data_IF_917338380798
#
_entry.id   IF_917338380798
#
_cell.length_a   1.000
_cell.length_b   1.000
_cell.length_c   1.000
_cell.angle_alpha   90.00
_cell.angle_beta   90.00
_cell.angle_gamma   90.00
#
_symmetry.space_group_name_H-M   'P 1'
#
loop_
_entity.id
_entity.type
_entity.pdbx_description
1 polymer ?
#
# COMPACT_ATOMS: atom_id res chain seq x y z
N UNK A 1 69.70 31.76 27.11
CA UNK A 1 68.98 31.37 25.83
C UNK A 1 68.43 29.71 25.79
N UNK A 2 68.33 29.19 27.27
CA UNK A 2 67.96 27.88 26.90
C UNK A 2 66.94 27.65 27.75
N UNK A 3 66.38 28.77 28.59
CA UNK A 3 64.52 28.54 28.99
C UNK A 3 63.52 29.06 28.31
N UNK A 4 63.93 29.87 26.82
CA UNK A 4 62.76 30.47 26.59
C UNK A 4 62.55 29.64 25.76
N UNK A 5 63.44 28.77 24.74
CA UNK A 5 62.86 27.43 23.98
C UNK A 5 62.06 26.34 24.08
N UNK A 6 62.10 26.22 25.86
CA UNK A 6 61.50 25.22 26.45
C UNK A 6 59.71 25.49 26.45
N UNK A 7 59.60 26.83 26.72
CA UNK A 7 58.42 28.09 26.50
C UNK A 7 57.53 28.02 25.38
N UNK A 8 58.47 28.04 24.14
CA UNK A 8 57.94 27.94 22.64
C UNK A 8 57.64 26.67 22.46
N UNK A 9 57.92 25.12 23.23
CA UNK A 9 57.57 24.27 22.80
C UNK A 9 56.45 23.44 22.89
N UNK A 10 56.39 24.16 24.43
CA UNK A 10 54.87 23.99 25.11
C UNK A 10 53.34 24.72 24.45
N UNK A 11 53.52 25.84 24.32
CA UNK A 11 52.64 26.35 23.61
C UNK A 11 52.28 25.66 22.41
N UNK A 12 53.42 25.05 21.43
CA UNK A 12 53.15 24.78 20.53
C UNK A 12 52.51 23.42 20.41
N UNK A 13 52.14 22.60 21.46
CA UNK A 13 51.37 21.33 21.93
C UNK A 13 50.24 21.78 22.14
N UNK A 14 50.53 23.11 22.85
CA UNK A 14 48.55 23.06 23.29
C UNK A 14 47.29 23.57 22.29
N UNK A 15 48.09 23.87 20.72
CA UNK A 15 47.55 24.71 19.92
C UNK A 15 47.27 23.15 18.99
N UNK A 16 47.98 22.23 18.91
CA UNK A 16 47.56 20.76 18.07
C UNK A 16 46.29 20.50 18.24
N UNK A 17 45.42 20.30 20.36
CA UNK A 17 44.82 19.76 20.40
C UNK A 17 42.99 20.33 20.18
N UNK A 18 43.09 21.43 19.62
CA UNK A 18 42.00 21.92 19.50
C UNK A 18 41.13 22.04 18.08
N UNK A 19 41.64 21.42 17.25
CA UNK A 19 41.04 21.33 15.99
C UNK A 19 41.13 19.73 15.74
N UNK A 20 40.16 18.76 16.41
CA UNK A 20 39.47 17.22 16.71
C UNK A 20 38.06 17.47 16.68
N UNK A 21 37.55 17.03 16.13
CA UNK A 21 36.31 16.73 16.35
C UNK A 21 35.17 17.63 16.28
N UNK A 22 34.77 17.35 14.91
CA UNK A 22 33.32 17.67 14.32
C UNK A 22 32.15 16.77 14.66
N UNK A 23 32.26 16.07 15.93
CA UNK A 23 31.34 15.06 16.46
C UNK A 23 31.04 15.38 17.58
N UNK A 24 31.01 16.26 18.57
CA UNK A 24 30.38 16.29 19.84
C UNK A 24 29.01 16.08 20.06
N UNK A 25 28.63 15.23 19.97
CA UNK A 25 26.91 15.17 20.53
C UNK A 25 26.99 15.30 22.06
N UNK A 26 26.35 16.40 23.09
CA UNK A 26 26.70 16.08 24.52
C UNK A 26 26.02 14.86 25.10
N UNK A 27 26.54 14.12 25.70
CA UNK A 27 25.82 13.14 26.29
C UNK A 27 24.94 13.68 27.05
N UNK A 28 23.35 13.49 26.82
CA UNK A 28 22.50 13.35 27.87
C UNK A 28 22.43 12.94 29.20
N UNK A 29 21.45 13.20 30.31
CA UNK A 29 21.59 12.31 31.37
C UNK A 29 21.53 10.68 31.89
N UNK A 30 21.34 10.33 30.27
CA UNK A 30 21.01 8.62 29.74
C UNK A 30 22.11 8.59 29.34
N UNK A 31 22.86 8.91 28.77
CA UNK A 31 24.25 8.36 28.44
C UNK A 31 24.34 8.01 26.87
N UNK A 32 23.31 8.72 26.42
CA UNK A 32 23.15 8.34 24.59
C UNK A 32 23.59 9.65 23.95
N UNK A 33 24.36 9.84 23.05
CA UNK A 33 24.92 11.04 22.25
C UNK A 33 23.98 11.87 21.61
N UNK A 34 23.86 12.46 21.74
CA UNK A 34 22.68 13.38 20.91
C UNK A 34 23.63 14.40 19.64
N UNK A 35 23.51 13.61 18.73
CA UNK A 35 24.12 14.54 18.04
C UNK A 35 23.51 16.05 17.58
N UNK A 36 24.49 16.97 17.91
CA UNK A 36 23.91 18.54 17.20
C UNK A 36 23.81 18.74 16.02
N UNK A 37 22.47 18.38 15.49
CA UNK A 37 22.19 18.71 14.01
C UNK A 37 21.71 19.89 14.05
N UNK A 38 22.01 20.55 12.95
CA UNK A 38 21.22 21.88 12.33
C UNK A 38 20.25 21.54 11.22
N UNK A 39 19.77 20.51 11.30
CA UNK A 39 19.45 19.68 10.75
C UNK A 39 17.87 20.12 10.93
N UNK A 40 16.97 21.24 9.56
CA UNK A 40 15.19 21.33 10.27
C UNK A 40 14.75 19.87 10.07
N UNK A 41 14.44 19.88 11.47
CA UNK A 41 13.65 18.57 11.88
C UNK A 41 12.69 18.18 10.66
N UNK A 42 12.90 16.80 10.37
CA UNK A 42 12.03 16.37 9.40
C UNK A 42 10.77 16.37 9.71
N UNK A 43 9.52 16.99 8.99
CA UNK A 43 8.56 16.70 9.43
C UNK A 43 8.04 15.71 8.14
N UNK A 44 7.26 14.49 8.42
CA UNK A 44 7.11 13.82 7.28
C UNK A 44 5.14 14.38 7.27
N UNK A 45 4.85 14.45 6.11
CA UNK A 45 3.89 14.81 4.94
C UNK A 45 2.50 13.95 5.11
N UNK A 46 1.85 14.37 5.76
CA UNK A 46 0.58 13.04 5.85
C UNK A 46 0.24 12.76 4.62
N UNK A 47 -0.08 11.81 3.94
CA UNK A 47 -0.30 11.59 2.19
C UNK A 47 -2.51 11.81 2.29
N UNK A 48 -2.59 12.15 1.10
CA UNK A 48 -3.64 12.84 0.93
C UNK A 48 -4.85 11.61 1.42
N UNK A 49 -6.05 11.77 1.97
CA UNK A 49 -6.86 11.22 2.55
C UNK A 49 -6.52 10.04 3.73
N UNK A 50 -5.25 10.11 4.36
CA UNK A 50 -4.70 8.89 5.58
C UNK A 50 -4.85 9.58 6.68
N UNK A 51 -4.91 9.37 7.97
CA UNK A 51 -4.95 9.18 9.35
C UNK A 51 -3.87 9.45 9.56
N UNK A 52 -2.73 9.78 10.94
CA UNK A 52 -1.94 9.72 11.48
C UNK A 52 -2.23 9.01 12.73
N UNK A 53 -1.96 7.74 12.36
CA UNK A 53 -2.21 6.88 13.95
C UNK A 53 -0.88 7.13 14.84
N UNK A 54 -0.88 7.15 16.42
CA UNK A 54 -0.13 7.59 17.55
C UNK A 54 0.30 6.28 17.83
N UNK A 55 1.64 6.28 18.02
CA UNK A 55 2.06 5.15 18.29
C UNK A 55 2.10 4.41 19.73
N UNK A 56 1.85 3.31 20.40
CA UNK A 56 1.38 2.98 21.63
C UNK A 56 1.41 1.41 21.56
N UNK A 57 0.77 1.23 22.78
CA UNK A 57 0.53 0.02 23.64
C UNK A 57 -0.64 -0.45 23.47
N UNK A 58 -0.78 -1.23 23.46
CA UNK A 58 -2.30 -2.31 23.72
C UNK A 58 -2.73 -3.41 24.06
N UNK A 59 -3.61 -4.20 24.53
CA UNK A 59 -3.37 -5.54 24.41
C UNK A 59 -3.97 -5.94 22.85
N UNK A 60 -3.14 -6.79 22.29
CA UNK A 60 -3.96 -7.37 21.04
C UNK A 60 -4.80 -9.13 21.39
N UNK A 61 -6.02 -9.18 20.32
CA UNK A 61 -6.68 -10.10 20.38
C UNK A 61 -7.94 -9.99 21.36
N UNK A 62 -8.71 -11.46 21.42
CA UNK A 62 -10.10 -11.10 21.67
C UNK A 62 -10.11 -11.09 23.27
N UNK A 63 -10.61 -9.86 23.87
CA UNK A 63 -11.30 -10.08 25.73
C UNK A 63 -11.93 -11.19 25.70
N UNK A 64 -12.16 -11.09 27.44
CA UNK A 64 -13.15 -12.31 28.09
C UNK A 64 -14.32 -12.39 27.19
N UNK A 65 -14.67 -11.81 26.39
CA UNK A 65 -16.60 -12.17 25.70
C UNK A 65 -16.35 -13.06 24.43
N UNK A 66 -15.03 -13.43 24.50
CA UNK A 66 -15.36 -14.76 23.45
C UNK A 66 -15.66 -15.92 23.63
N UNK A 67 -16.82 -16.07 23.19
CA UNK A 67 -17.92 -17.26 23.61
C UNK A 67 -17.21 -18.48 22.74
N UNK A 68 -16.39 -18.55 22.30
CA UNK A 68 -16.19 -19.20 21.20
C UNK A 68 -14.81 -20.64 22.11
N UNK A 69 -14.66 -19.85 23.41
CA UNK A 69 -13.33 -20.44 24.02
C UNK A 69 -12.35 -21.31 23.38
N UNK A 70 -11.83 -20.50 21.95
CA UNK A 70 -10.66 -21.25 21.34
C UNK A 70 -9.29 -20.53 21.79
N UNK A 71 -8.89 -21.07 22.75
CA UNK A 71 -7.23 -20.79 23.46
C UNK A 71 -6.37 -20.33 22.44
N UNK A 72 -6.54 -20.70 21.56
CA UNK A 72 -5.14 -20.73 20.53
C UNK A 72 -5.79 -19.73 19.38
N UNK A 73 -7.09 -18.70 18.87
CA UNK A 73 -7.07 -18.18 18.71
C UNK A 73 -6.41 -16.39 18.62
N UNK A 74 -6.87 -16.54 20.31
CA UNK A 74 -7.16 -15.03 20.51
C UNK A 74 -6.10 -15.06 22.00
N UNK A 75 -4.92 -15.48 22.57
CA UNK A 75 -4.22 -15.25 23.87
C UNK A 75 -4.15 -13.55 23.58
N UNK A 76 -4.72 -13.31 24.94
CA UNK A 76 -4.60 -11.63 24.51
C UNK A 76 -2.72 -11.41 25.10
N UNK A 77 -2.54 -10.41 23.99
CA UNK A 77 -0.81 -10.23 23.93
C UNK A 77 -1.06 -8.84 23.85
N UNK A 78 -0.56 -8.51 24.71
CA UNK A 78 0.04 -6.47 25.37
C UNK A 78 1.36 -6.57 24.10
N UNK A 79 1.00 -5.35 23.15
CA UNK A 79 1.64 -4.84 22.20
C UNK A 79 2.32 -3.89 21.46
N UNK A 80 3.33 -3.33 21.51
CA UNK A 80 3.83 -1.78 20.83
C UNK A 80 3.74 -1.40 19.65
N UNK A 81 2.88 -0.52 19.01
CA UNK A 81 2.85 -0.33 17.67
C UNK A 81 3.86 1.03 17.48
N UNK A 82 4.83 1.08 16.39
CA UNK A 82 5.14 2.77 16.10
C UNK A 82 3.88 3.70 15.33
N UNK A 83 4.23 4.55 15.15
CA UNK A 83 3.16 5.90 14.76
C UNK A 83 3.50 5.34 13.20
N UNK A 84 1.75 5.48 12.35
CA UNK A 84 1.85 5.22 11.31
C UNK A 84 0.50 6.25 10.44
N UNK A 85 0.81 6.46 8.99
CA UNK A 85 -0.45 6.72 8.08
C UNK A 85 -1.28 5.85 7.22
N UNK A 86 -2.54 5.85 7.93
CA UNK A 86 -3.44 4.82 7.28
C UNK A 86 -4.73 5.23 6.45
N UNK A 87 -4.73 4.44 5.49
CA UNK A 87 -5.99 5.35 4.78
C UNK A 87 -7.44 5.19 5.55
N UNK A 88 -8.23 6.23 5.77
CA UNK A 88 -9.60 6.29 6.23
C UNK A 88 -10.20 5.80 5.67
N UNK A 89 -10.47 5.36 4.68
CA UNK A 89 -11.20 4.41 4.40
C UNK A 89 -10.83 3.02 3.37
N UNK A 90 -11.50 1.85 3.15
CA UNK A 90 -10.87 1.02 2.25
C UNK A 90 -10.42 1.16 0.75
N UNK A 91 -9.96 0.81 0.69
CA UNK A 91 -9.08 1.43 -1.08
C UNK A 91 -10.50 1.13 -2.23
N UNK A 92 -11.28 2.28 -3.06
CA UNK A 92 -11.96 2.38 -3.65
C UNK A 92 -11.73 1.74 -5.00
N UNK A 93 -13.30 1.37 -5.69
CA UNK A 93 -12.63 1.16 -7.34
C UNK A 93 -11.98 2.12 -8.01
N UNK A 94 -12.68 3.43 -7.47
CA UNK A 94 -12.21 4.83 -8.38
C UNK A 94 -10.49 4.65 -8.36
N UNK A 95 -9.73 4.30 -7.33
CA UNK A 95 -8.45 4.40 -6.82
C UNK A 95 -7.83 3.54 -7.81
N UNK A 96 -8.63 1.74 -7.23
CA UNK A 96 -7.86 1.29 -7.87
C UNK A 96 -7.95 1.25 -9.63
N UNK A 97 -8.69 1.85 -10.13
CA UNK A 97 -8.97 1.87 -11.66
C UNK A 97 -7.73 3.04 -12.08
N UNK A 98 -7.35 3.58 -11.00
CA UNK A 98 -6.04 4.75 -11.31
C UNK A 98 -5.29 3.66 -11.49
N UNK A 99 -5.04 2.51 -10.92
CA UNK A 99 -3.77 1.72 -10.63
C UNK A 99 -3.84 0.86 -12.24
N UNK A 100 -5.01 0.67 -12.40
CA UNK A 100 -4.97 -0.43 -13.67
C UNK A 100 -4.97 0.68 -15.39
N UNK A 101 -5.55 2.09 -15.09
CA UNK A 101 -5.02 2.99 -15.84
C UNK A 101 -3.75 3.56 -16.20
N UNK A 102 -3.14 3.06 -14.89
CA UNK A 102 -1.34 3.73 -14.83
C UNK A 102 -0.59 2.60 -15.99
N UNK A 103 -0.96 1.39 -15.32
CA UNK A 103 -0.14 -0.33 -15.84
C UNK A 103 -0.67 -0.25 -17.13
N UNK A 104 -2.07 0.12 -18.04
CA UNK A 104 -2.30 -0.30 -19.15
C UNK A 104 -1.68 1.15 -20.01
N UNK A 105 -1.70 2.34 -19.41
CA UNK A 105 -0.43 3.21 -20.26
C UNK A 105 0.54 3.12 -20.07
N UNK A 106 1.34 2.05 -19.27
CA UNK A 106 2.55 2.00 -19.20
C UNK A 106 2.74 0.87 -20.37
N UNK A 107 2.01 -0.34 -20.66
CA UNK A 107 2.22 -1.39 -21.14
C UNK A 107 2.43 -0.61 -22.44
N UNK A 108 1.07 0.50 -23.10
CA UNK A 108 0.67 1.14 -24.35
C UNK A 108 2.27 1.88 -24.74
N UNK A 109 2.67 2.97 -23.84
CA UNK A 109 3.95 3.34 -24.06
C UNK A 109 5.07 2.15 -24.63
N UNK A 110 5.49 1.44 -23.52
CA UNK A 110 6.16 -0.03 -23.93
C UNK A 110 6.08 -0.40 -25.62
N UNK A 111 5.18 -0.67 -25.74
CA UNK A 111 4.68 -0.89 -27.05
C UNK A 111 4.94 0.00 -28.00
N UNK A 112 4.36 1.32 -28.03
CA UNK A 112 4.59 2.23 -28.86
C UNK A 112 6.32 2.11 -28.92
N UNK A 113 6.78 2.07 -27.71
CA UNK A 113 8.57 2.43 -27.83
C UNK A 113 9.06 1.62 -28.40
N UNK A 114 8.64 0.00 -28.28
CA UNK A 114 9.44 -1.00 -29.39
C UNK A 114 8.68 -0.86 -31.22
N UNK A 115 7.98 -0.20 -31.11
CA UNK A 115 7.58 -0.31 -32.67
C UNK A 115 8.06 0.96 -33.30
N UNK A 116 8.50 1.88 -32.62
CA UNK A 116 9.30 3.56 -33.31
C UNK A 116 10.99 2.88 -33.30
N UNK A 117 11.22 1.80 -32.49
CA UNK A 117 12.77 1.87 -32.73
C UNK A 117 13.51 2.45 -32.02
N UNK A 118 14.47 2.41 -31.81
CA UNK A 118 15.60 3.12 -31.46
C UNK A 118 15.72 4.90 -32.14
N UNK A 119 15.15 5.52 -31.18
CA UNK A 119 15.92 7.12 -31.56
C UNK A 119 14.84 7.98 -32.26
N UNK A 120 13.72 7.35 -32.08
CA UNK A 120 12.88 8.38 -32.91
C UNK A 120 11.76 9.29 -31.70
N UNK A 121 12.15 10.49 -31.58
CA UNK A 121 11.19 11.78 -30.97
C UNK A 121 9.82 12.23 -31.40
N UNK A 122 10.03 11.20 -32.84
CA UNK A 122 8.57 12.02 -34.01
C UNK A 122 7.69 10.57 -33.98
N UNK A 123 6.82 10.86 -34.48
CA UNK A 123 5.59 10.12 -34.77
C UNK A 123 5.20 9.01 -33.69
N UNK A 124 5.47 8.06 -33.75
CA UNK A 124 4.76 7.47 -32.81
C UNK A 124 5.49 6.96 -31.35
N UNK A 125 6.79 7.56 -31.90
CA UNK A 125 8.00 8.02 -30.60
C UNK A 125 7.74 8.84 -29.51
N UNK A 126 6.70 9.58 -29.81
CA UNK A 126 6.51 10.88 -29.07
C UNK A 126 5.79 10.73 -27.83
N UNK A 127 4.99 9.55 -27.61
CA UNK A 127 4.22 8.91 -27.10
C UNK A 127 4.69 7.58 -25.85
N UNK A 128 6.23 7.75 -26.00
CA UNK A 128 7.24 6.17 -25.50
C UNK A 128 8.00 6.99 -25.04
N UNK A 129 8.84 7.40 -24.72
CA UNK A 129 10.30 8.15 -24.56
C UNK A 129 10.53 9.56 -24.20
N UNK A 130 11.22 10.09 -23.30
CA UNK A 130 11.10 11.42 -22.97
C UNK A 130 13.30 11.72 -23.69
N UNK A 131 12.52 12.45 -25.22
CA UNK A 131 13.81 13.14 -25.85
C UNK A 131 14.98 13.30 -24.60
N UNK A 132 16.11 12.76 -25.17
CA UNK A 132 17.22 13.25 -24.30
C UNK A 132 17.44 14.50 -24.91
N UNK A 133 17.61 15.05 -23.67
CA UNK A 133 18.62 16.37 -24.09
C UNK A 133 19.77 15.74 -23.85
N UNK A 134 20.70 16.22 -24.81
CA UNK A 134 22.13 15.50 -25.11
C UNK A 134 22.68 16.63 -24.77
N UNK A 135 22.65 17.31 -23.40
CA UNK A 135 23.37 18.38 -22.91
C UNK A 135 24.72 17.41 -21.77
N UNK A 136 25.46 16.90 -21.62
CA UNK A 136 26.77 16.61 -20.87
C UNK A 136 26.17 15.29 -20.07
N UNK A 137 26.39 14.37 -20.50
CA UNK A 137 26.71 12.79 -19.81
C UNK A 137 28.01 12.88 -19.36
N UNK A 138 27.93 12.63 -17.96
CA UNK A 138 29.02 12.72 -17.24
C UNK A 138 29.60 11.79 -17.47
N UNK A 139 31.38 11.50 -17.57
CA UNK A 139 31.82 10.12 -17.55
C UNK A 139 31.52 8.73 -17.00
N UNK A 140 30.95 9.15 -15.94
CA UNK A 140 30.54 8.07 -15.26
C UNK A 140 29.35 7.31 -16.02
N UNK A 141 28.56 8.12 -16.48
CA UNK A 141 27.12 7.88 -17.18
C UNK A 141 27.67 6.84 -18.68
N UNK A 142 28.94 7.40 -19.18
CA UNK A 142 29.19 7.02 -20.29
C UNK A 142 30.19 5.68 -19.89
N UNK A 143 30.50 5.35 -18.69
CA UNK A 143 31.15 4.37 -18.19
C UNK A 143 29.93 3.04 -18.02
N UNK A 144 28.61 4.16 -17.41
CA UNK A 144 27.79 2.78 -17.32
C UNK A 144 26.95 2.62 -18.28
N UNK A 145 26.80 3.04 -19.54
CA UNK A 145 26.44 2.64 -20.51
C UNK A 145 27.41 1.81 -21.45
N UNK A 146 28.99 1.92 -21.41
CA UNK A 146 29.88 1.07 -21.94
C UNK A 146 29.57 -0.70 -21.28
N UNK A 147 29.34 -0.34 -19.82
CA UNK A 147 29.17 -2.31 -19.33
C UNK A 147 28.15 -2.68 -19.19
N UNK A 148 27.48 -2.37 -20.40
CA UNK A 148 26.46 -3.10 -20.15
C UNK A 148 25.14 -3.32 -19.31
N UNK A 149 24.11 -2.15 -19.14
CA UNK A 149 23.99 -1.43 -17.77
C UNK A 149 23.29 -2.45 -16.99
N UNK A 150 23.06 -2.80 -15.71
CA UNK A 150 23.06 -3.02 -14.41
C UNK A 150 21.76 -3.90 -15.02
N UNK A 151 21.36 -5.46 -14.99
CA UNK A 151 19.98 -5.83 -14.96
C UNK A 151 19.05 -4.99 -15.87
N UNK A 152 18.65 -5.17 -17.76
CA UNK A 152 17.51 -4.98 -18.20
C UNK A 152 16.60 -3.17 -17.29
N UNK A 153 17.18 -2.62 -16.50
CA UNK A 153 16.86 -1.22 -16.45
C UNK A 153 17.74 -0.23 -16.69
N UNK A 154 17.31 0.42 -18.16
CA UNK A 154 18.09 1.03 -18.97
C UNK A 154 17.49 2.65 -18.66
N UNK A 155 17.89 3.51 -17.47
CA UNK A 155 17.45 4.48 -17.21
C UNK A 155 17.46 5.63 -18.21
N UNK A 156 17.79 5.23 -19.37
CA UNK A 156 17.79 6.74 -20.66
C UNK A 156 16.52 6.36 -20.93
N UNK A 157 15.77 4.85 -21.21
CA UNK A 157 14.60 4.56 -21.79
C UNK A 157 12.70 4.83 -20.52
N UNK A 158 13.10 6.23 -20.52
CA UNK A 158 12.10 6.27 -19.54
C UNK A 158 11.02 7.27 -20.26
N UNK A 159 9.59 6.47 -19.57
CA UNK A 159 8.19 6.77 -20.87
C UNK A 159 8.09 8.20 -20.38
N UNK A 160 7.36 8.65 -21.72
CA UNK A 160 6.92 9.89 -21.58
C UNK A 160 5.57 10.43 -21.32
N UNK A 161 5.26 10.64 -19.91
CA UNK A 161 3.67 10.94 -19.71
C UNK A 161 3.23 12.55 -20.12
N UNK A 162 4.29 12.77 -20.47
CA UNK A 162 3.39 14.35 -20.49
C UNK A 162 2.62 14.45 -22.10
N UNK A 163 3.04 13.40 -22.94
CA UNK A 163 1.68 13.64 -24.05
C UNK A 163 0.98 12.49 -23.50
N UNK A 164 -0.38 12.97 -23.67
CA UNK A 164 -1.64 11.84 -23.33
C UNK A 164 -2.05 10.53 -24.20
N UNK A 165 -2.01 9.66 -24.03
CA UNK A 165 -2.57 8.65 -25.02
C UNK A 165 -3.61 8.94 -26.00
N UNK A 166 -4.11 8.77 -26.64
CA UNK A 166 -5.28 8.53 -27.24
C UNK A 166 -6.08 7.15 -27.48
N UNK A 167 -7.01 7.32 -26.83
CA UNK A 167 -7.72 5.73 -26.47
C UNK A 167 -9.26 5.77 -27.21
N UNK A 168 -9.64 6.81 -27.73
CA UNK A 168 -10.91 6.98 -29.77
C UNK A 168 -10.16 6.33 -30.09
N UNK A 169 -10.74 5.62 -31.04
CA UNK A 169 -10.17 5.05 -32.64
C UNK A 169 -10.21 6.10 -33.35
N UNK A 170 -11.51 7.52 -33.26
CA UNK A 170 -10.98 8.28 -33.75
C UNK A 170 -9.96 9.34 -33.59
N UNK A 171 -9.22 9.22 -32.53
CA UNK A 171 -8.31 10.40 -32.35
C UNK A 171 -6.85 9.53 -32.55
N UNK A 172 -7.28 8.60 -33.17
CA UNK A 172 -5.57 7.85 -33.89
C UNK A 172 -4.85 8.48 -34.75
N UNK A 173 -3.84 8.94 -33.98
CA UNK A 173 -3.00 9.77 -35.33
C UNK A 173 -2.21 8.93 -36.82
N UNK A 174 -1.88 8.18 -36.65
CA UNK A 174 -1.59 7.22 -37.67
C UNK A 174 -2.44 5.36 -37.61
N UNK A 175 -1.35 5.06 -38.60
CA UNK A 175 -2.07 3.55 -38.51
C UNK A 175 -1.10 2.83 -37.88
N UNK A 176 -0.07 3.35 -37.52
CA UNK A 176 0.84 2.32 -36.77
C UNK A 176 0.47 2.90 -35.66
N UNK A 177 0.25 3.22 -34.86
CA UNK A 177 -0.31 3.96 -33.51
C UNK A 177 -1.63 2.99 -33.34
N UNK A 178 -2.75 2.60 -34.38
CA UNK A 178 -3.97 1.97 -34.11
C UNK A 178 -3.13 0.56 -34.34
N UNK A 179 -2.13 -0.17 -35.35
CA UNK A 179 -1.89 -1.21 -34.81
C UNK A 179 -1.26 -1.60 -33.47
N UNK A 180 -0.40 -0.88 -32.94
CA UNK A 180 0.40 -1.10 -31.74
C UNK A 180 -0.88 -1.16 -30.61
N UNK A 181 -1.61 -0.18 -30.20
CA UNK A 181 -2.48 -0.18 -29.33
C UNK A 181 -3.77 -1.42 -29.78
N UNK A 182 -3.79 -2.04 -31.10
CA UNK A 182 -4.80 -3.17 -31.28
C UNK A 182 -4.27 -4.02 -30.49
N UNK A 183 -3.49 -4.50 -30.44
CA UNK A 183 -2.58 -5.81 -30.23
C UNK A 183 -3.14 -5.60 -28.13
N UNK A 184 -3.38 -4.51 -27.86
CA UNK A 184 -3.91 -4.76 -26.09
C UNK A 184 -5.16 -4.88 -25.76
N UNK A 185 -6.05 -5.09 -27.49
CA UNK A 185 -7.34 -5.96 -27.25
C UNK A 185 -7.59 -7.26 -27.36
N UNK A 186 -8.56 -7.76 -27.03
CA UNK A 186 -9.27 -8.78 -27.20
C UNK A 186 -9.31 -9.65 -28.57
N UNK A 187 -8.75 -10.47 -29.06
CA UNK A 187 -8.29 -10.53 -30.67
C UNK A 187 -9.70 -10.53 -31.76
N UNK A 188 -10.26 -10.20 -32.12
CA UNK A 188 -11.69 -10.49 -33.32
C UNK A 188 -12.32 -11.40 -33.12
N UNK A 189 -11.96 -12.68 -33.14
CA UNK A 189 -12.07 -13.91 -32.98
C UNK A 189 -12.55 -14.41 -31.55
N UNK A 190 -12.33 -13.93 -30.69
CA UNK A 190 -12.50 -14.17 -29.21
C UNK A 190 -13.53 -12.74 -28.69
N UNK A 191 -13.76 -11.98 -29.54
CA UNK A 191 -14.83 -11.16 -29.14
C UNK A 191 -16.12 -11.49 -28.73
N UNK A 192 -16.47 -11.05 -28.06
CA UNK A 192 -18.62 -11.62 -27.79
C UNK A 192 -19.02 -9.98 -28.39
N UNK A 193 -20.31 -10.73 -28.94
CA UNK A 193 -21.04 -9.21 -29.23
C UNK A 193 -19.94 -8.24 -30.46
N UNK A 194 -19.10 -8.80 -30.74
CA UNK A 194 -18.49 -7.57 -31.47
C UNK A 194 -17.46 -6.82 -30.83
N UNK A 195 -17.32 -6.60 -29.51
CA UNK A 195 -17.16 -5.50 -28.31
C UNK A 195 -15.37 -5.23 -28.36
N UNK A 196 -15.45 -4.31 -28.38
CA UNK A 196 -13.15 -3.91 -28.54
C UNK A 196 -12.94 -3.41 -26.78
N UNK A 197 -12.67 -4.71 -26.34
CA UNK A 197 -12.65 -4.88 -25.08
C UNK A 197 -11.11 -4.84 -24.60
N UNK A 198 -10.07 -4.44 -23.55
CA UNK A 198 -9.35 -4.77 -23.67
C UNK A 198 -8.78 -5.85 -22.94
N UNK A 199 -7.50 -6.67 -23.34
CA UNK A 199 -7.43 -7.91 -22.68
C UNK A 199 -6.43 -7.83 -21.53
N UNK A 200 -7.34 -8.23 -20.54
CA UNK A 200 -7.27 -7.88 -19.03
C UNK A 200 -6.21 -8.72 -18.92
N UNK A 201 -5.67 -9.98 -19.17
CA UNK A 201 -4.86 -10.83 -19.23
C UNK A 201 -2.98 -10.56 -19.29
N UNK A 202 -3.20 -9.44 -20.35
CA UNK A 202 -2.11 -8.26 -20.39
C UNK A 202 -2.04 -7.05 -19.60
N UNK A 203 -2.80 -7.37 -18.53
CA UNK A 203 -2.61 -6.18 -17.64
C UNK A 203 -1.42 -6.42 -16.56
N UNK A 204 -0.28 -6.63 -17.17
CA UNK A 204 1.07 -7.52 -16.13
C UNK A 204 1.61 -5.93 -15.49
N UNK A 205 1.49 -6.26 -14.10
CA UNK A 205 2.54 -4.95 -13.13
C UNK A 205 3.75 -6.04 -12.97
N UNK A 206 4.80 -5.25 -13.12
CA UNK A 206 6.34 -5.89 -12.76
C UNK A 206 6.85 -4.78 -11.67
N UNK A 207 7.05 -5.30 -10.58
CA UNK A 207 7.86 -4.33 -9.69
C UNK A 207 9.26 -5.40 -8.60
N UNK A 208 9.66 -4.92 -8.10
CA UNK A 208 11.09 -5.54 -7.76
C UNK A 208 10.83 -4.63 -5.99
N UNK A 209 10.89 -5.93 -5.15
CA UNK A 209 11.30 -6.14 -3.50
C UNK A 209 12.65 -6.58 -3.36
N UNK A 210 12.84 -5.99 -2.29
CA UNK A 210 13.93 -6.65 -1.24
C UNK A 210 13.81 -7.65 -0.36
N UNK A 211 14.02 -9.00 -0.53
CA UNK A 211 14.33 -9.85 0.50
C UNK A 211 15.68 -9.80 2.13
N UNK A 212 15.08 -8.77 2.45
CA UNK A 212 16.11 -7.94 3.55
C UNK A 212 16.59 -8.82 4.64
N UNK A 213 15.70 -9.91 4.69
CA UNK A 213 15.82 -10.78 5.65
C UNK A 213 17.00 -12.04 5.19
N UNK A 214 16.48 -12.95 3.80
CA UNK A 214 17.29 -13.51 3.17
C UNK A 214 18.99 -12.91 3.13
N UNK A 215 18.89 -11.31 2.66
CA UNK A 215 20.04 -10.92 2.56
C UNK A 215 20.65 -11.30 4.17
N UNK A 216 20.34 -10.21 5.28
CA UNK A 216 20.79 -10.45 6.93
C UNK A 216 21.45 -11.55 7.03
N UNK A 217 20.79 -12.64 6.59
CA UNK A 217 20.97 -14.04 6.93
C UNK A 217 22.33 -14.63 6.37
N UNK A 218 22.20 -14.31 5.03
CA UNK A 218 23.24 -14.54 4.49
C UNK A 218 24.82 -14.20 4.05
N UNK A 219 24.47 -12.62 4.42
CA UNK A 219 25.37 -11.65 5.04
C UNK A 219 26.57 -11.46 3.01
N UNK A 220 25.63 -11.90 2.04
CA UNK A 220 26.21 -11.74 1.03
C UNK A 220 25.68 -10.37 -0.04
N UNK A 221 26.25 -10.01 -1.08
CA UNK A 221 26.10 -9.09 -1.32
C UNK A 221 24.72 -8.74 -2.35
N UNK A 222 23.95 -7.98 -2.02
CA UNK A 222 22.49 -7.38 -2.12
C UNK A 222 21.65 -7.99 -3.65
N UNK A 223 22.46 -7.74 -4.51
CA UNK A 223 21.71 -8.35 -5.93
C UNK A 223 20.85 -9.52 -5.85
N UNK A 224 21.55 -10.36 -4.95
CA UNK A 224 20.93 -12.19 -5.42
C UNK A 224 19.40 -11.97 -4.58
N UNK A 225 19.50 -10.79 -3.87
CA UNK A 225 17.91 -10.92 -2.93
C UNK A 225 16.74 -10.06 -3.53
N UNK A 226 17.18 -9.05 -4.40
CA UNK A 226 15.88 -8.62 -5.77
C UNK A 226 15.22 -9.30 -6.26
N UNK A 227 14.28 -9.19 -5.41
CA UNK A 227 13.22 -10.24 -5.96
C UNK A 227 12.19 -9.72 -7.08
N UNK A 228 12.23 -10.17 -8.59
CA UNK A 228 10.80 -9.34 -9.36
C UNK A 228 9.70 -10.55 -9.34
N UNK A 229 8.69 -9.46 -9.18
CA UNK A 229 7.26 -10.19 -9.72
C UNK A 229 6.42 -9.52 -10.43
N UNK A 230 6.21 -10.67 -11.35
CA UNK A 230 4.88 -9.71 -12.46
C UNK A 230 3.36 -10.30 -12.12
N UNK A 231 2.50 -9.63 -12.23
CA UNK A 231 1.62 -9.90 -11.52
C UNK A 231 0.62 -9.21 -12.22
N UNK A 232 -0.85 -9.86 -12.50
CA UNK A 232 -2.07 -9.45 -13.56
C UNK A 232 -2.96 -8.84 -12.28
N UNK A 233 -3.25 -7.29 -12.57
CA UNK A 233 -3.47 -6.61 -11.52
C UNK A 233 -4.82 -6.93 -11.85
N UNK A 234 -5.69 -6.90 -12.80
CA UNK A 234 -7.21 -6.79 -13.28
C UNK A 234 -8.31 -7.68 -11.92
N UNK A 235 -9.31 -7.17 -11.33
CA UNK A 235 -9.79 -7.95 -10.23
C UNK A 235 -10.63 -8.82 -11.34
N UNK A 236 -10.65 -10.14 -9.98
CA UNK A 236 -11.79 -10.97 -10.67
C UNK A 236 -13.18 -10.38 -10.59
N UNK A 237 -14.19 -10.16 -11.47
CA UNK A 237 -14.99 -9.68 -10.83
C UNK A 237 -16.25 -10.84 -11.18
N UNK A 238 -15.53 -12.08 -11.35
CA UNK A 238 -16.25 -13.39 -11.32
C UNK A 238 -17.06 -13.44 -9.80
N UNK A 239 -16.21 -13.55 -8.99
CA UNK A 239 -16.50 -13.48 -7.44
C UNK A 239 -17.97 -13.00 -7.00
N UNK A 240 -18.79 -12.36 -7.84
CA UNK A 240 -19.95 -11.86 -7.78
C UNK A 240 -20.83 -13.49 -7.61
N UNK A 241 -20.95 -14.25 -8.86
CA UNK A 241 -20.89 -15.40 -9.50
C UNK A 241 -20.85 -16.54 -8.67
N UNK A 242 -19.41 -16.51 -7.99
CA UNK A 242 -18.62 -17.81 -7.51
C UNK A 242 -19.01 -17.72 -5.89
N UNK A 243 -19.14 -16.69 -5.33
CA UNK A 243 -19.52 -16.40 -4.47
C UNK A 243 -20.88 -15.92 -3.42
N UNK A 244 -21.85 -16.37 -5.04
CA UNK A 244 -23.53 -16.18 -4.57
C UNK A 244 -24.05 -17.13 -5.87
N UNK A 245 -24.33 -18.42 -6.10
CA UNK A 245 -24.81 -19.18 -7.13
C UNK A 245 -25.96 -18.69 -7.56
N UNK A 246 -26.93 -17.95 -6.80
CA UNK A 246 -27.88 -17.75 -7.13
C UNK A 246 -28.33 -16.57 -8.04
N UNK A 247 -27.96 -15.43 -8.04
CA UNK A 247 -27.85 -14.32 -8.78
C UNK A 247 -26.90 -13.83 -9.88
N UNK A 248 -27.72 -14.95 -10.83
CA UNK A 248 -26.77 -14.65 -12.58
C UNK A 248 -27.12 -13.80 -13.25
N UNK A 249 -27.88 -12.36 -12.94
CA UNK A 249 -28.06 -11.32 -13.45
C UNK A 249 -28.05 -10.29 -12.40
N UNK A 250 -27.26 -10.43 -11.79
CA UNK A 250 -27.36 -9.26 -10.63
C UNK A 250 -26.12 -7.98 -11.26
N UNK A 251 -25.89 -6.77 -11.28
CA UNK A 251 -25.39 -5.60 -12.33
C UNK A 251 -24.17 -5.43 -11.40
N UNK A 252 -24.06 -6.63 -10.05
CA UNK A 252 -22.65 -6.10 -9.48
C UNK A 252 -21.75 -6.73 -10.28
N UNK A 253 -21.95 -7.77 -10.65
CA UNK A 253 -21.12 -9.00 -11.45
C UNK A 253 -20.48 -8.38 -12.78
N UNK A 254 -21.66 -8.00 -13.44
CA UNK A 254 -21.25 -6.93 -14.88
C UNK A 254 -20.77 -5.19 -14.56
N UNK A 255 -21.15 -4.78 -13.76
CA UNK A 255 -20.97 -3.21 -13.61
C UNK A 255 -20.03 -2.92 -12.12
N UNK A 256 -19.71 -3.87 -11.02
CA UNK A 256 -19.44 -3.24 -9.88
C UNK A 256 -18.02 -2.65 -9.79
N UNK A 257 -16.68 -3.21 -10.78
CA UNK A 257 -15.64 -2.53 -10.72
C UNK A 257 -15.75 -1.18 -11.69
N UNK A 258 -16.45 -1.37 -13.05
CA UNK A 258 -16.23 -0.28 -13.32
C UNK A 258 -17.60 0.94 -13.61
N UNK A 259 -18.59 0.59 -13.48
CA UNK A 259 -20.05 1.58 -13.48
C UNK A 259 -19.43 2.90 -12.88
N UNK A 260 -20.37 3.36 -13.07
CA UNK A 260 -19.96 4.92 -11.81
C UNK A 260 -20.08 5.52 -10.98
N UNK A 261 -21.41 4.84 -10.45
CA UNK A 261 -22.35 4.56 -9.45
C UNK A 261 -21.34 3.51 -8.31
N UNK A 262 -20.54 3.02 -8.70
CA UNK A 262 -19.39 1.93 -7.40
C UNK A 262 -18.57 2.53 -7.34
N UNK A 263 -18.07 3.49 -7.70
CA UNK A 263 -16.61 4.65 -7.94
C UNK A 263 -16.02 4.32 -6.09
N UNK A 264 -17.15 4.83 -5.76
CA UNK A 264 -16.73 4.86 -3.96
C UNK A 264 -17.04 3.58 -3.52
N UNK A 265 -17.21 2.63 -3.66
CA UNK A 265 -17.52 1.71 -3.11
C UNK A 265 -15.85 0.88 -3.05
N UNK A 266 -15.46 0.19 -1.77
CA UNK A 266 -14.51 -0.62 -2.01
C UNK A 266 -14.39 -1.82 -3.00
N UNK A 267 -13.26 -1.97 -3.44
CA UNK A 267 -12.45 -2.63 -4.43
C UNK A 267 -12.65 -4.07 -4.06
N UNK A 268 -13.39 -4.89 -4.62
CA UNK A 268 -13.12 -6.28 -3.90
C UNK A 268 -13.07 -6.88 -5.68
N UNK A 269 -12.81 -8.55 -5.18
CA UNK A 269 -12.42 -9.95 -6.11
C UNK A 269 -11.07 -9.22 -6.34
N UNK A 270 -9.93 -8.78 -5.56
CA UNK A 270 -8.52 -8.49 -5.20
C UNK A 270 -7.57 -9.46 -4.34
N UNK A 271 -6.83 -10.15 -4.89
CA UNK A 271 -5.99 -11.08 -4.12
C UNK A 271 -4.93 -10.11 -3.23
N UNK A 272 -4.29 -10.69 -2.54
CA UNK A 272 -3.12 -10.30 -1.54
C UNK A 272 -2.08 -9.61 -2.31
N UNK A 273 -1.90 -10.15 -3.45
CA UNK A 273 -0.37 -10.11 -4.38
C UNK A 273 -0.69 -8.79 -5.61
N UNK A 274 -2.24 -8.64 -5.43
CA UNK A 274 -2.71 -7.55 -6.16
C UNK A 274 -2.73 -6.20 -5.43
N UNK A 275 -3.36 -6.36 -3.99
CA UNK A 275 -2.85 -5.56 -3.11
C UNK A 275 -1.87 -4.93 -2.95
N UNK A 276 -1.13 -5.94 -2.84
CA UNK A 276 0.38 -5.64 -2.56
C UNK A 276 1.33 -4.73 -4.01
N UNK A 277 1.22 -5.39 -4.74
CA UNK A 277 0.94 -4.30 -6.33
C UNK A 277 0.55 -2.91 -6.42
N UNK A 278 -0.67 -2.88 -5.81
CA UNK A 278 -0.89 -1.50 -6.15
C UNK A 278 -0.38 -0.46 -4.80
N UNK A 279 0.32 -0.90 -3.85
CA UNK A 279 1.01 -0.59 -2.42
C UNK A 279 2.20 0.02 -3.13
N UNK A 280 3.11 -0.99 -4.14
CA UNK A 280 4.44 -0.56 -4.55
C UNK A 280 3.41 0.74 -5.37
N UNK A 281 3.01 0.17 -6.62
CA UNK A 281 2.07 1.45 -7.55
C UNK A 281 2.05 2.87 -6.55
N UNK A 282 1.37 2.91 -5.50
CA UNK A 282 1.07 4.01 -5.07
C UNK A 282 2.31 4.69 -4.14
N UNK A 283 3.25 3.75 -3.85
CA UNK A 283 4.52 4.54 -3.51
C UNK A 283 5.33 5.10 -4.47
N UNK A 284 5.31 4.60 -6.20
CA UNK A 284 5.99 5.08 -6.83
C UNK A 284 5.17 6.31 -7.58
N UNK A 285 4.12 6.12 -7.40
CA UNK A 285 2.86 7.54 -8.36
C UNK A 285 3.53 8.66 -7.33
N UNK A 286 3.48 8.13 -5.69
CA UNK A 286 4.01 9.51 -4.89
C UNK A 286 5.55 10.34 -4.90
N UNK A 287 6.25 9.32 -5.27
CA UNK A 287 8.01 9.33 -5.74
C UNK A 287 7.70 10.38 -7.43
N UNK A 288 7.16 10.19 -8.07
CA UNK A 288 6.81 11.03 -9.48
C UNK A 288 6.04 12.26 -8.70
N UNK A 289 5.11 12.35 -8.43
CA UNK A 289 4.43 13.45 -7.61
C UNK A 289 5.19 14.33 -7.02
N UNK A 290 6.43 13.90 -6.03
CA UNK A 290 6.84 14.52 -5.33
C UNK A 290 8.39 15.18 -6.15
N UNK A 291 8.66 14.42 -7.21
CA UNK A 291 10.03 14.79 -7.98
C UNK A 291 9.31 16.15 -9.01
N UNK A 292 8.36 15.92 -9.51
CA UNK A 292 7.53 16.86 -10.32
C UNK A 292 7.23 18.26 -9.62
N UNK A 293 6.93 18.32 -8.22
CA UNK A 293 6.69 19.37 -7.59
C UNK A 293 7.56 19.97 -6.99
N UNK A 294 9.23 19.31 -6.95
CA UNK A 294 10.57 19.48 -6.51
C UNK A 294 10.49 20.04 -5.34
N UNK A 295 9.56 19.48 -4.12
CA UNK A 295 8.92 19.19 -2.94
C UNK A 295 10.61 19.47 -2.23
N UNK A 296 10.78 17.82 -2.19
CA UNK A 296 12.18 17.03 -1.29
C UNK A 296 13.31 16.25 -2.30
N UNK A 297 14.10 16.07 -2.41
CA UNK A 297 14.58 15.01 -3.02
C UNK A 297 15.15 14.20 -2.38
N UNK A 298 14.11 14.15 -0.86
CA UNK A 298 14.28 12.40 -0.52
C UNK A 298 12.91 11.26 -0.97
N UNK A 299 13.20 10.03 -1.09
CA UNK A 299 12.46 9.29 -1.71
C UNK A 299 10.85 9.25 -0.56
N UNK A 300 9.53 8.92 -0.36
CA UNK A 300 8.98 8.93 -0.11
C UNK A 300 8.56 7.27 0.70
N UNK A 301 8.26 6.90 1.89
CA UNK A 301 8.24 5.63 2.55
C UNK A 301 7.12 5.32 2.01
N UNK A 302 7.70 3.92 1.88
CA UNK A 302 6.90 2.90 0.94
C UNK A 302 5.29 2.60 1.48
N UNK A 303 4.40 2.53 0.86
CA UNK A 303 3.05 2.35 1.21
C UNK A 303 3.05 0.74 1.29
N UNK A 304 2.56 0.04 2.43
CA UNK A 304 2.17 -1.23 2.49
C UNK A 304 0.79 -1.55 2.83
N UNK A 305 0.53 -3.17 3.27
CA UNK A 305 -0.65 -3.14 3.42
C UNK A 305 -0.19 -3.51 5.25
N UNK A 306 -1.01 -2.91 5.89
CA UNK A 306 -0.75 -2.83 7.52
C UNK A 306 -0.71 -4.44 7.86
N UNK A 307 -0.04 -4.22 9.13
CA UNK A 307 0.56 -5.78 10.10
C UNK A 307 -0.66 -5.90 10.98
N UNK A 308 -1.07 -7.48 11.10
CA UNK A 308 -2.27 -7.34 11.95
C UNK A 308 -2.34 -6.65 13.36
N UNK A 309 -1.20 -6.66 13.95
CA UNK A 309 -1.14 -5.64 14.85
C UNK A 309 -1.31 -4.15 14.76
N UNK A 310 -1.24 -3.44 13.65
CA UNK A 310 -1.48 -2.07 12.97
C UNK A 310 -2.83 -2.10 12.97
N UNK A 311 -3.33 -2.90 12.43
CA UNK A 311 -4.64 -3.01 11.82
C UNK A 311 -5.78 -2.91 12.89
N UNK A 312 -5.55 -3.65 14.01
CA UNK A 312 -6.12 -4.20 15.31
C UNK A 312 -6.08 -2.85 16.21
N UNK A 313 -4.76 -2.23 16.47
CA UNK A 313 -4.84 -1.03 17.19
C UNK A 313 -5.58 -0.12 16.10
N UNK A 314 -5.35 0.80 15.13
CA UNK A 314 -5.34 0.96 14.44
C UNK A 314 -7.66 1.16 14.96
N UNK A 315 -8.33 -0.23 14.51
CA UNK A 315 -9.81 -0.17 14.72
C UNK A 315 -9.91 -0.37 15.78
N UNK A 316 -9.33 -0.06 16.84
CA UNK A 316 -9.51 -0.09 18.50
C UNK A 316 -9.85 1.44 18.75
N UNK A 317 -9.40 2.36 17.53
CA UNK A 317 -9.45 3.97 17.50
C UNK A 317 -8.95 4.36 19.03
N UNK A 318 -8.42 4.24 19.72
CA UNK A 318 -7.48 4.44 21.11
C UNK A 318 -8.06 3.95 22.55
N UNK A 319 -9.55 2.87 22.28
CA UNK A 319 -10.51 2.40 23.13
C UNK A 319 -9.37 0.86 23.71
N UNK A 320 -9.69 1.01 25.37
CA UNK A 320 -8.94 -0.08 25.68
C UNK A 320 -9.95 -1.14 25.44
N UNK A 321 -9.47 -2.57 25.60
CA UNK A 321 -10.58 -3.39 24.82
C UNK A 321 -11.46 -3.66 24.36
N UNK A 322 -12.04 -2.74 23.63
CA UNK A 322 -13.25 -2.37 22.86
C UNK A 322 -13.75 -3.59 21.95
N UNK A 323 -14.63 -4.06 22.03
CA UNK A 323 -15.57 -5.22 21.29
C UNK A 323 -15.29 -5.07 19.42
N UNK A 324 -15.74 -3.58 19.59
CA UNK A 324 -16.22 -2.71 18.31
C UNK A 324 -15.17 -1.83 18.23
N UNK A 325 -15.36 -1.16 17.07
CA UNK A 325 -14.58 0.43 17.09
C UNK A 325 -15.07 1.30 17.34
N UNK A 326 -16.71 1.17 18.05
CA UNK A 326 -17.37 2.75 18.67
C UNK A 326 -16.98 2.20 20.07
N UNK A 327 -16.55 0.36 20.36
CA UNK A 327 -16.45 0.72 22.06
C UNK A 327 -17.22 -0.24 22.55
N UNK A 328 -18.86 -0.19 22.37
CA UNK A 328 -19.72 -0.62 23.19
C UNK A 328 -19.75 -2.32 21.93
N UNK A 329 -20.52 -3.22 23.20
CA UNK A 329 -20.67 -4.77 22.72
C UNK A 329 -21.92 -4.52 21.65
N UNK A 330 -22.62 -3.42 21.64
CA UNK A 330 -24.05 -3.25 20.84
C UNK A 330 -23.76 -3.38 19.07
N UNK A 331 -24.39 -3.53 18.55
CA UNK A 331 -24.45 -3.47 17.30
C UNK A 331 -25.34 -2.42 16.42
N UNK A 332 -26.24 -1.76 17.23
CA UNK A 332 -27.05 -0.94 17.07
C UNK A 332 -27.00 0.91 17.89
N UNK A 333 -27.23 1.37 17.48
CA UNK A 333 -27.25 2.74 17.70
C UNK A 333 -28.11 2.67 18.87
N UNK A 334 -28.48 4.02 19.81
CA UNK A 334 -30.06 4.29 20.72
C UNK A 334 -31.22 4.67 19.50
N UNK A 335 -31.22 4.74 18.39
CA UNK A 335 -31.89 4.73 17.51
C UNK A 335 -32.30 3.37 16.83
N UNK A 336 -32.00 2.77 17.15
CA UNK A 336 -32.14 0.95 16.80
C UNK A 336 -31.53 1.29 14.91
N UNK A 337 -30.73 2.05 14.55
CA UNK A 337 -30.02 1.98 13.32
C UNK A 337 -28.33 1.07 13.60
N UNK A 338 -27.84 -0.03 12.13
CA UNK A 338 -27.14 -0.58 12.78
C UNK A 338 -25.32 0.38 12.39
N UNK A 339 -24.46 -0.49 13.21
CA UNK A 339 -23.23 0.47 13.42
C UNK A 339 -22.07 0.51 12.27
N UNK A 340 -22.44 -0.92 11.40
CA UNK A 340 -21.63 -1.31 10.51
C UNK A 340 -22.52 -1.97 9.64
N UNK A 341 -21.93 -2.21 8.25
CA UNK A 341 -22.36 -3.12 7.05
C UNK A 341 -21.88 -4.45 7.45
N UNK A 342 -23.20 -5.31 7.66
CA UNK A 342 -23.07 -6.32 7.99
C UNK A 342 -24.01 -7.42 7.82
N UNK A 343 -24.17 -8.87 8.13
CA UNK A 343 -25.37 -9.60 8.08
C UNK A 343 -26.23 -9.46 9.31
N UNK A 344 -27.10 -9.13 9.52
CA UNK A 344 -27.93 -9.30 10.99
C UNK A 344 -28.20 -9.78 11.30
N UNK A 345 -28.84 -11.07 10.51
CA UNK A 345 -29.97 -12.17 10.94
C UNK A 345 -29.70 -13.33 10.07
N UNK A 346 -29.94 -14.48 10.08
CA UNK A 346 -29.89 -15.94 9.80
C UNK A 346 -30.55 -15.73 8.77
N UNK A 347 -30.41 -16.28 7.49
CA UNK A 347 -31.14 -16.39 6.31
C UNK A 347 -30.81 -15.18 5.40
N UNK A 348 -32.00 -14.45 4.53
CA UNK A 348 -31.91 -13.65 3.44
C UNK A 348 -31.22 -12.25 3.78
N UNK A 349 -29.98 -11.56 2.82
CA UNK A 349 -29.99 -10.17 3.17
C UNK A 349 -31.54 -9.65 2.93
N UNK A 350 -30.96 -8.72 3.78
CA UNK A 350 -32.62 -7.68 4.12
C UNK A 350 -32.17 -6.19 3.78
N UNK A 351 -31.85 -5.47 2.68
CA UNK A 351 -31.76 -3.59 2.73
C UNK A 351 -33.01 -3.31 3.14
N UNK A 352 -32.16 -2.94 4.88
CA UNK A 352 -33.46 -1.82 5.20
C UNK A 352 -32.24 -0.64 5.48
N UNK A 353 -32.58 0.25 4.21
CA UNK A 353 -32.73 1.48 4.26
C UNK A 353 -32.03 2.57 5.89
N UNK A 354 -33.47 2.61 5.75
CA UNK A 354 -34.02 3.56 7.54
C UNK A 354 -32.61 2.73 8.88
N UNK A 355 -32.18 2.05 8.22
CA UNK A 355 -31.56 0.91 9.42
C UNK A 355 -30.22 1.02 9.19
N UNK A 356 -29.69 1.44 7.91
CA UNK A 356 -28.38 1.45 7.17
C UNK A 356 -27.68 -0.15 6.95
N UNK A 357 -28.82 -0.83 6.75
CA UNK A 357 -27.84 -1.73 6.19
C UNK A 357 -28.15 -1.90 4.31
N UNK A 358 -27.06 -2.55 3.97
CA UNK A 358 -26.91 -2.51 2.05
C UNK A 358 -26.91 -4.41 1.92
N UNK A 359 -27.41 -4.87 1.01
CA UNK A 359 -27.01 -5.72 0.81
C UNK A 359 -26.56 -6.66 0.29
N UNK A 360 -25.20 -5.82 -0.24
CA UNK A 360 -23.90 -6.01 -0.53
C UNK A 360 -22.77 -5.43 0.25
N UNK A 361 -21.83 -4.73 -0.53
CA UNK A 361 -20.97 -3.47 0.20
C UNK A 361 -21.83 -2.21 -0.35
N UNK A 362 -21.08 -1.36 0.47
CA UNK A 362 -21.38 0.04 1.28
C UNK A 362 -20.58 1.15 0.41
N UNK A 363 -21.31 2.04 0.36
CA UNK A 363 -19.72 3.52 -0.66
C UNK A 363 -19.26 3.32 1.35
N UNK A 364 -18.00 3.47 0.72
CA UNK A 364 -16.94 4.07 1.73
C UNK A 364 -17.60 5.23 2.64
N UNK A 365 -17.19 4.98 4.02
CA UNK A 365 -17.65 6.31 4.90
C UNK A 365 -19.03 6.53 5.04
N UNK A 366 -20.12 5.46 5.01
CA UNK A 366 -21.54 4.87 4.99
C UNK A 366 -21.34 5.09 6.69
N UNK A 367 -20.50 4.96 7.19
CA UNK A 367 -20.73 4.38 8.91
C UNK A 367 -19.66 5.81 9.88
N UNK A 368 -19.91 5.92 11.00
CA UNK A 368 -19.29 6.40 11.65
C UNK A 368 -17.78 6.11 11.92
N UNK A 369 -17.36 7.19 11.62
CA UNK A 369 -15.60 6.71 12.09
C UNK A 369 -15.01 6.57 13.41
N UNK A 370 -13.90 5.69 13.59
CA UNK A 370 -13.59 6.07 15.43
C UNK A 370 -12.88 6.96 16.02
N UNK A 371 -12.37 6.71 17.45
CA UNK A 371 -11.56 8.01 17.55
C UNK A 371 -10.18 8.01 16.63
N UNK A 372 -9.56 7.16 16.26
CA UNK A 372 -8.67 7.74 15.22
C UNK A 372 -8.99 8.15 14.32
N UNK A 373 -10.33 8.33 13.51
CA UNK A 373 -10.37 9.10 12.19
C UNK A 373 -11.16 8.36 11.29
N UNK A 374 -10.89 6.71 11.26
CA UNK A 374 -11.29 5.76 10.74
C UNK A 374 -12.48 5.23 10.25
N UNK A 375 -12.96 4.97 9.23
CA UNK A 375 -14.34 4.18 8.77
C UNK A 375 -14.10 2.82 8.33
N UNK A 376 -15.31 2.71 8.43
CA UNK A 376 -15.28 0.96 7.99
C UNK A 376 -14.97 -0.15 9.03
N UNK A 377 -13.97 0.17 9.79
CA UNK A 377 -13.16 -1.00 10.58
C UNK A 377 -14.22 -1.50 11.27
N UNK A 378 -14.97 -2.16 10.86
CA UNK A 378 -16.18 -3.47 11.01
C UNK A 378 -17.07 -3.27 10.20
N UNK A 379 -16.91 -4.75 9.76
CA UNK A 379 -18.27 -5.11 8.19
C UNK A 379 -17.53 -3.92 6.98
N UNK A 380 -18.93 -4.04 6.00
CA UNK A 380 -18.34 -3.49 5.06
C UNK A 380 -17.32 -4.32 3.51
N UNK A 381 -16.30 -4.56 4.14
CA UNK A 381 -15.04 -5.47 3.51
C UNK A 381 -14.35 -6.26 4.53
N UNK A 382 -13.88 -7.54 4.52
CA UNK A 382 -12.77 -7.74 5.57
C UNK A 382 -11.39 -7.53 4.89
N UNK A 383 -10.79 -6.65 5.05
CA UNK A 383 -9.23 -6.22 4.65
C UNK A 383 -8.28 -7.37 4.83
N UNK A 384 -7.79 -7.08 3.68
CA UNK A 384 -5.83 -8.25 3.87
C UNK A 384 -5.19 -7.59 4.77
N UNK A 385 -4.40 -8.21 5.49
CA UNK A 385 -2.90 -7.70 5.85
C UNK A 385 -1.88 -8.31 5.18
N UNK A 386 -0.83 -8.03 6.09
CA UNK A 386 0.73 -8.08 5.44
C UNK A 386 1.04 -9.36 6.18
N UNK A 387 0.31 -9.76 7.02
CA UNK A 387 0.96 -10.67 8.42
C UNK A 387 0.09 -12.03 8.15
N UNK A 388 0.76 -13.33 7.94
CA UNK A 388 0.89 -14.60 7.28
C UNK A 388 -0.34 -15.16 8.64
N UNK A 389 -1.01 -15.68 8.45
CA UNK A 389 -2.19 -16.45 9.33
C UNK A 389 -1.81 -17.84 9.77
N UNK A 390 -1.26 -17.88 11.17
CA UNK A 390 -1.45 -18.84 11.69
C UNK A 390 -2.00 -18.67 13.41
N UNK A 391 -2.92 -20.11 13.55
CA UNK A 391 -3.33 -20.30 15.00
C UNK A 391 -2.09 -19.16 16.73
N UNK A 392 -0.66 -20.16 16.46
CA UNK A 392 0.10 -19.71 17.28
C UNK A 392 0.89 -18.43 16.80
N UNK A 393 0.34 -17.61 16.07
CA UNK A 393 1.41 -16.18 15.73
C UNK A 393 1.64 -15.03 16.54
N UNK A 394 0.72 -15.20 17.75
CA UNK A 394 0.67 -14.43 18.80
C UNK A 394 1.96 -14.70 19.31
N UNK A 395 2.31 -16.01 20.10
CA UNK A 395 2.95 -16.88 21.31
C UNK A 395 4.29 -16.11 20.36
N UNK A 396 4.83 -16.12 19.05
CA UNK A 396 5.98 -16.24 18.82
C UNK A 396 6.29 -14.94 18.07
N UNK A 397 5.33 -14.02 17.69
CA UNK A 397 5.26 -12.78 17.42
C UNK A 397 6.27 -11.36 18.40
N UNK A 398 7.09 -11.05 18.10
CA UNK A 398 7.68 -9.41 19.09
C UNK A 398 6.76 -9.18 19.69
N UNK A 399 6.99 -8.15 20.82
CA UNK A 399 6.03 -7.40 21.30
C UNK A 399 6.13 -5.79 20.80
N UNK A 400 6.89 -5.43 20.25
CA UNK A 400 7.50 -4.26 19.55
C UNK A 400 7.47 -4.65 18.25
N UNK A 401 6.59 -3.82 17.70
CA UNK A 401 5.86 -3.72 15.97
C UNK A 401 6.36 -5.10 15.56
N UNK A 402 4.87 -5.51 15.88
CA UNK A 402 4.95 -7.47 15.68
C UNK A 402 4.77 -7.61 14.11
N UNK A 403 5.79 -8.21 13.66
CA UNK A 403 5.65 -8.58 12.10
C UNK A 403 6.42 -9.95 12.02
N UNK A 404 5.87 -10.51 11.35
CA UNK A 404 6.50 -11.82 10.51
C UNK A 404 6.51 -12.05 9.24
N UNK A 405 7.72 -10.50 8.78
CA UNK A 405 7.61 -10.42 7.24
C UNK A 405 7.85 -11.36 6.58
N UNK A 406 8.79 -12.25 6.77
CA UNK A 406 9.46 -13.03 5.78
C UNK A 406 8.71 -14.09 5.54
N UNK A 407 8.11 -15.18 7.06
CA UNK A 407 7.10 -15.85 7.01
C UNK A 407 5.74 -15.34 6.17
N UNK A 408 5.51 -13.89 5.99
CA UNK A 408 4.72 -13.22 4.94
C UNK A 408 4.74 -13.85 3.66
N UNK A 409 5.59 -13.81 2.68
CA UNK A 409 5.53 -14.53 1.62
C UNK A 409 5.63 -15.69 0.93
N UNK A 410 5.62 -16.59 1.98
CA UNK A 410 6.06 -17.89 2.03
C UNK A 410 4.89 -19.05 2.66
N UNK A 411 3.98 -18.40 3.48
CA UNK A 411 2.46 -18.58 3.93
C UNK A 411 1.86 -18.45 2.72
N UNK A 412 0.82 -19.28 2.68
CA UNK A 412 0.15 -19.51 1.44
C UNK A 412 -1.66 -18.79 2.21
N UNK A 413 -1.47 -18.81 3.57
CA UNK A 413 -2.61 -18.38 4.69
C UNK A 413 -2.17 -16.81 4.54
N UNK A 414 -3.36 -15.76 4.52
CA UNK A 414 -3.10 -14.12 4.80
C UNK A 414 -3.92 -14.03 6.24
N UNK A 415 -3.94 -13.22 6.33
CA UNK A 415 -4.71 -12.68 7.90
C UNK A 415 -5.49 -11.62 7.36
N UNK A 416 -6.69 -11.58 7.40
CA UNK A 416 -7.64 -10.66 7.32
C UNK A 416 -8.95 -10.10 8.23
N UNK A 417 -9.45 -9.19 8.65
CA UNK A 417 -9.26 -8.23 9.83
C UNK A 417 -10.37 -7.83 9.66
N UNK A 418 -11.33 -7.43 10.65
CA UNK A 418 -12.64 -6.39 10.23
C UNK A 418 -14.05 -7.16 10.14
N UNK A 419 -14.46 -8.46 9.04
CA UNK A 419 -15.65 -9.10 9.00
C UNK A 419 -15.67 -8.22 7.58
N UNK A 420 -16.87 -8.79 7.40
CA UNK A 420 -17.81 -8.22 5.93
C UNK A 420 -19.26 -8.32 5.71
N UNK A 421 -19.98 -7.48 4.84
CA UNK A 421 -21.25 -7.30 4.54
C UNK A 421 -21.89 -8.78 4.79
N UNK A 422 -21.13 -10.32 4.41
CA UNK A 422 -21.71 -11.46 4.63
C UNK A 422 -21.69 -11.81 5.85
N UNK A 423 -21.26 -11.36 6.65
CA UNK A 423 -20.60 -11.74 8.16
C UNK A 423 -21.08 -11.43 9.19
N UNK A 424 -22.09 -12.65 10.31
CA UNK A 424 -22.61 -11.84 11.35
C UNK A 424 -21.77 -11.18 12.83
N UNK A 425 -22.87 -10.26 13.48
CA UNK A 425 -21.87 -9.57 14.04
C UNK A 425 -20.73 -9.64 15.35
N UNK A 426 -20.67 -11.39 15.22
CA UNK A 426 -19.15 -12.06 16.15
C UNK A 426 -18.04 -11.78 15.00
N UNK A 427 -18.06 -11.87 13.94
CA UNK A 427 -17.37 -11.73 12.86
C UNK A 427 -16.19 -10.07 13.00
N UNK A 428 -17.30 -8.88 12.85
CA UNK A 428 -17.38 -7.89 13.17
C UNK A 428 -16.33 -7.45 14.45
N UNK A 429 -16.03 -8.41 15.30
CA UNK A 429 -15.08 -8.16 16.60
C UNK A 429 -13.77 -7.42 15.94
N UNK A 430 -13.15 -6.59 16.80
CA UNK A 430 -11.86 -5.82 16.34
C UNK A 430 -11.09 -7.04 16.54
N UNK A 431 -11.10 -7.83 17.51
CA UNK A 431 -9.83 -9.08 17.75
C UNK A 431 -10.28 -10.04 17.49
N UNK A 432 -10.98 -10.18 16.60
CA UNK A 432 -11.56 -11.54 15.56
C UNK A 432 -10.52 -11.83 14.81
N UNK A 433 -10.29 -12.65 14.13
CA UNK A 433 -8.93 -13.07 13.47
C UNK A 433 -9.38 -14.39 11.93
N UNK A 434 -9.40 -14.06 10.94
CA UNK A 434 -9.98 -14.26 9.62
C UNK A 434 -8.47 -14.95 8.84
N UNK A 435 -8.54 -15.82 7.60
CA UNK A 435 -7.31 -15.89 6.67
C UNK A 435 -8.07 -16.55 5.28
N UNK A 436 -7.78 -15.92 4.37
CA UNK A 436 -8.09 -16.72 3.11
C UNK A 436 -6.71 -16.61 2.43
N UNK A 437 -6.52 -17.60 1.34
CA UNK A 437 -5.20 -17.51 0.76
C UNK A 437 -4.87 -16.59 0.04
N UNK A 438 -3.66 -16.31 0.03
CA UNK A 438 -2.87 -15.04 -0.82
C UNK A 438 -3.57 -14.76 -2.46
N UNK A 439 -3.67 -15.58 -3.27
CA UNK A 439 -4.15 -16.02 -4.51
C UNK A 439 -5.86 -15.99 -4.76
N UNK A 440 -6.58 -16.31 -3.82
CA UNK A 440 -7.96 -16.26 -3.67
C UNK A 440 -8.51 -14.71 -3.82
N UNK A 441 -9.05 -14.35 -4.91
CA UNK A 441 -9.94 -13.28 -4.57
C UNK A 441 -11.33 -13.57 -4.64
N UNK A 442 -12.01 -12.51 -3.42
CA UNK A 442 -13.49 -12.75 -2.96
C UNK A 442 -14.08 -11.42 -2.95
N UNK A 443 -15.62 -11.60 -3.32
CA UNK A 443 -16.45 -10.58 -3.28
C UNK A 443 -16.37 -9.83 -1.89
N UNK A 444 -16.04 -9.74 -1.30
CA UNK A 444 -16.18 -9.68 0.47
C UNK A 444 -14.60 -9.00 0.83
N UNK A 445 -13.60 -9.46 0.21
CA UNK A 445 -12.38 -9.28 1.20
C UNK A 445 -11.64 -7.80 0.06
N UNK A 446 -11.48 -6.88 0.83
CA UNK A 446 -10.76 -5.44 -0.13
C UNK A 446 -9.63 -4.99 0.69
N UNK A 447 -9.11 -4.10 0.77
CA UNK A 447 -8.05 -3.71 2.02
C UNK A 447 -7.62 -2.06 1.87
N UNK A 448 -7.13 -1.58 2.71
CA UNK A 448 -6.12 -0.19 3.24
C UNK A 448 -5.07 -0.30 3.31
N UNK A 449 -4.32 0.77 2.76
CA UNK A 449 -2.51 0.89 2.94
C UNK A 449 -2.53 2.14 4.24
N UNK A 450 -1.01 1.74 4.64
CA UNK A 450 -0.10 2.03 5.78
C UNK A 450 1.23 2.81 4.86
N UNK A 451 1.47 3.61 5.81
CA UNK A 451 2.77 3.93 5.68
C UNK A 451 3.37 4.51 6.46
N UNK A 452 4.90 4.23 7.07
CA UNK A 452 5.68 4.46 7.98
C UNK A 452 5.70 5.28 8.48
N UNK A 453 5.22 6.71 9.93
CA UNK A 453 6.09 7.35 10.44
C UNK A 453 7.36 7.17 10.37
N UNK A 454 8.44 8.19 10.13
CA UNK A 454 10.22 7.98 10.14
C UNK A 454 10.15 8.32 11.86
N UNK A 455 10.56 7.54 12.64
CA UNK A 455 10.72 8.12 14.08
C UNK A 455 11.82 9.59 14.42
N UNK A 456 11.55 10.02 15.46
CA UNK A 456 12.44 11.40 15.43
C UNK A 456 10.99 12.26 14.95
N UNK A 457 10.59 12.30 13.94
CA UNK A 457 9.50 13.12 13.67
C UNK A 457 8.20 13.38 14.16
N UNK A 458 8.54 13.82 15.71
CA UNK A 458 7.89 14.02 16.91
C UNK A 458 6.75 15.27 16.15
N UNK A 459 6.35 15.90 15.75
CA UNK A 459 5.76 17.05 15.02
C UNK A 459 4.96 16.36 13.31
N UNK A 460 4.03 15.84 13.30
CA UNK A 460 2.98 16.13 12.03
C UNK A 460 2.56 17.48 12.14
N UNK A 461 2.73 18.29 10.81
CA UNK A 461 1.55 19.39 10.64
C UNK A 461 0.01 18.73 10.14
N UNK A 462 -0.79 19.20 11.41
CA UNK A 462 -2.17 19.03 11.29
C UNK A 462 -2.52 20.30 10.29
N UNK A 463 -3.22 19.24 8.97
CA UNK A 463 -3.57 20.48 8.39
C UNK A 463 -5.03 21.01 9.02
N UNK A 464 -4.79 22.61 9.54
CA UNK A 464 -5.89 22.98 9.45
C UNK A 464 -6.88 23.31 8.37
N UNK A 465 -7.80 22.41 8.19
CA UNK A 465 -8.69 23.01 7.36
C UNK A 465 -8.75 24.47 6.73
#
# INVERSE_FOLDING_TARGET
MKKIFFLLISASVAVSCSKSSRSSGKPDTRGELIPKSKSKSFVAERPYGMVAIPGGSFVMGLADQDMTNTPEKAMPKTVTVSSFFMDETEVTNAQYRLFINYVRDSIARTLLAEAAGEGSDTGIGQYAYLAQKAEGATPYQEFLESQGGRDGYDESKRLDWSVPLQWKTSDYPDVQYAEVLESMYIPKNERINNERLIDTRKLLYSYQWEDVESAVKDKSRGDKYLKKESIAIYPDTTVWIRDFNYAYNEPLYEGYFWHNAYKNYPVVGVTWEQARAYCNYKTKAKADENSRQKKTKQKPMAFRLPTEAEWEYAARGGLENATYPWGGPYLLDDRGCYLANFKPKRGNYIEDEKKGTYTYTAPVKSFSKNGYGLYDMAGNVAEWTESPYNNSTYQFSSTLNPSLSNQAYKEVRKSVRGGSWKDVGYVLMTGYRDWEKKDSARSYIGFRTVQDIPEGTAKYKRRTN
#
